data_IF_499664071524
#
_entry.id   IF_499664071524
#
_cell.length_a   1.000
_cell.length_b   1.000
_cell.length_c   1.000
_cell.angle_alpha   90.00
_cell.angle_beta   90.00
_cell.angle_gamma   90.00
#
_symmetry.space_group_name_H-M   'P 1'
#
loop_
_entity.id
_entity.type
_entity.pdbx_description
1 polymer ?
#
# COMPACT_ATOMS: atom_id res chain seq x y z
N UNK A 1 2.04 -40.70 12.95
CA UNK A 1 2.21 -39.10 13.51
C UNK A 1 1.12 -37.95 13.00
N UNK A 2 -0.13 -37.93 12.91
CA UNK A 2 -0.78 -36.97 12.22
C UNK A 2 -0.41 -35.35 12.25
N UNK A 3 -0.70 -35.13 10.68
CA UNK A 3 -0.20 -33.64 10.90
C UNK A 3 -1.09 -32.59 11.23
N UNK A 4 -0.55 -31.78 12.24
CA UNK A 4 -1.35 -30.69 12.48
C UNK A 4 -1.77 -29.91 11.35
N UNK A 5 -3.00 -29.17 11.15
CA UNK A 5 -3.96 -28.40 10.38
C UNK A 5 -4.63 -27.08 11.73
N UNK A 6 -3.48 -26.29 11.41
CA UNK A 6 -3.75 -25.33 11.61
C UNK A 6 -4.24 -24.22 10.82
N UNK A 7 -4.50 -23.95 9.62
CA UNK A 7 -5.40 -23.50 8.55
C UNK A 7 -6.81 -23.34 9.13
N UNK A 8 -7.31 -22.20 10.15
CA UNK A 8 -8.44 -21.88 10.97
C UNK A 8 -7.93 -20.39 10.80
N UNK A 9 -7.87 -19.75 9.77
CA UNK A 9 -7.96 -18.25 9.55
C UNK A 9 -9.44 -18.16 8.55
N UNK A 10 -9.66 -17.51 9.14
CA UNK A 10 -10.72 -16.34 7.91
C UNK A 10 -12.11 -16.05 7.95
N UNK A 11 -12.82 -17.46 8.68
CA UNK A 11 -14.51 -17.57 8.33
C UNK A 11 -15.17 -16.67 9.52
N UNK A 12 -14.65 -16.64 10.73
CA UNK A 12 -15.81 -16.79 11.68
C UNK A 12 -15.92 -15.10 12.46
N UNK A 13 -15.01 -14.26 11.83
CA UNK A 13 -14.95 -12.94 12.61
C UNK A 13 -15.64 -12.24 12.30
N UNK A 14 -16.27 -12.35 10.64
CA UNK A 14 -17.40 -11.18 10.06
C UNK A 14 -19.12 -11.44 10.72
N UNK A 15 -19.11 -12.13 11.75
CA UNK A 15 -20.51 -12.05 12.48
C UNK A 15 -20.91 -12.53 13.51
N UNK A 16 -19.72 -12.11 14.25
CA UNK A 16 -19.60 -12.67 15.97
C UNK A 16 -19.91 -11.43 16.69
N UNK A 17 -20.57 -11.50 17.72
CA UNK A 17 -20.57 -10.43 18.85
C UNK A 17 -19.35 -10.31 19.62
N UNK A 18 -18.68 -10.31 19.24
CA UNK A 18 -16.76 -10.23 19.71
C UNK A 18 -16.61 -8.65 19.44
N UNK A 19 -15.73 -8.11 20.49
CA UNK A 19 -15.54 -7.26 20.99
C UNK A 19 -14.85 -6.76 19.87
N UNK A 20 -14.23 -7.25 18.87
CA UNK A 20 -13.62 -6.85 17.41
C UNK A 20 -14.18 -6.79 16.07
N UNK A 21 -15.87 -7.05 16.77
CA UNK A 21 -16.85 -6.57 15.38
C UNK A 21 -17.13 -5.56 15.95
N UNK A 22 -17.63 -5.15 17.47
CA UNK A 22 -18.25 -3.89 17.85
C UNK A 22 -17.62 -2.70 17.78
N UNK A 23 -15.90 -2.56 17.40
CA UNK A 23 -14.86 -1.77 17.20
C UNK A 23 -14.60 -1.46 15.42
N UNK A 24 -15.26 -2.67 15.09
CA UNK A 24 -14.76 -2.68 13.59
C UNK A 24 -13.36 -2.89 12.93
N UNK A 25 -12.75 -3.42 14.28
CA UNK A 25 -11.37 -3.81 14.14
C UNK A 25 -11.17 -4.36 12.53
N UNK A 26 -11.95 -5.14 11.99
CA UNK A 26 -11.63 -6.20 10.37
C UNK A 26 -11.53 -4.55 9.61
N UNK A 27 -12.06 -3.62 9.68
CA UNK A 27 -11.70 -2.80 8.93
C UNK A 27 -10.76 -1.86 9.39
N UNK A 28 -10.76 -1.54 10.45
CA UNK A 28 -9.80 0.08 11.05
C UNK A 28 -8.20 -0.92 10.87
N UNK A 29 -8.30 -2.64 10.94
CA UNK A 29 -6.52 -2.94 11.16
C UNK A 29 -6.45 -4.14 10.76
N UNK A 30 -7.24 -5.18 10.18
CA UNK A 30 -7.10 -6.52 9.79
C UNK A 30 -7.42 -5.81 8.31
N UNK A 31 -8.26 -5.26 7.54
CA UNK A 31 -7.90 -4.66 6.09
C UNK A 31 -6.45 -4.30 5.67
N UNK A 32 -5.75 -2.95 6.74
CA UNK A 32 -4.34 -2.66 6.07
C UNK A 32 -3.61 -4.10 6.86
N UNK A 33 -3.74 -4.68 7.85
CA UNK A 33 -2.80 -6.05 7.93
C UNK A 33 -2.97 -7.12 6.62
N UNK A 34 -4.12 -7.51 6.06
CA UNK A 34 -4.36 -8.17 4.71
C UNK A 34 -3.20 -7.48 3.58
N UNK A 35 -3.48 -6.39 3.63
CA UNK A 35 -2.70 -5.57 2.61
C UNK A 35 -1.19 -5.77 2.62
N UNK A 36 -0.70 -5.68 4.00
CA UNK A 36 0.12 -5.55 4.40
C UNK A 36 0.98 -6.97 3.85
N UNK A 37 0.45 -7.95 4.28
CA UNK A 37 0.63 -9.31 4.26
C UNK A 37 0.96 -9.50 2.62
N UNK A 38 0.08 -9.15 1.58
CA UNK A 38 0.49 -9.62 0.58
C UNK A 38 1.25 -8.70 -0.46
N UNK A 39 1.52 -7.15 0.19
CA UNK A 39 2.52 -6.75 -0.28
C UNK A 39 4.13 -7.25 -0.03
N UNK A 40 4.27 -8.01 1.68
CA UNK A 40 5.54 -8.34 2.01
C UNK A 40 5.21 -9.87 1.35
N UNK A 41 4.59 -10.36 0.71
CA UNK A 41 4.56 -11.69 0.17
C UNK A 41 4.79 -11.35 -1.27
N UNK A 42 4.30 -10.50 -1.89
CA UNK A 42 4.86 -10.30 -3.29
C UNK A 42 6.54 -9.40 -3.61
N UNK A 43 6.93 -9.35 -2.54
CA UNK A 43 8.34 -8.88 -2.25
C UNK A 43 9.10 -9.96 -1.95
N UNK A 44 8.91 -11.20 -0.64
CA UNK A 44 9.54 -12.37 -0.22
C UNK A 44 9.39 -13.67 -1.46
N UNK A 45 8.18 -13.62 -2.51
CA UNK A 45 8.14 -13.92 -2.71
C UNK A 45 8.58 -14.11 -4.60
N UNK A 46 9.35 -13.10 -4.49
CA UNK A 46 10.24 -12.20 -5.79
C UNK A 46 9.20 -11.95 -6.77
N UNK A 47 8.02 -11.81 -6.67
CA UNK A 47 6.50 -11.86 -7.94
C UNK A 47 7.53 -10.86 -8.68
N UNK A 48 7.25 -9.20 -8.08
CA UNK A 48 8.10 -8.48 -8.50
C UNK A 48 9.35 -8.49 -9.57
N UNK A 49 9.98 -9.12 -9.06
CA UNK A 49 11.27 -9.43 -9.64
C UNK A 49 10.80 -10.31 -10.76
N UNK A 50 10.46 -11.24 -10.66
CA UNK A 50 10.13 -12.42 -11.42
C UNK A 50 9.06 -11.04 -13.48
N UNK A 51 8.37 -10.45 -12.71
CA UNK A 51 8.04 -9.81 -13.55
C UNK A 51 8.00 -7.92 -13.38
N UNK A 52 8.54 -7.74 -14.16
CA UNK A 52 9.21 -6.55 -14.37
C UNK A 52 8.35 -5.60 -14.84
N UNK A 53 7.25 -5.90 -15.62
CA UNK A 53 6.35 -4.99 -16.02
C UNK A 53 5.06 -4.70 -15.42
N UNK A 54 4.95 -6.10 -14.09
CA UNK A 54 3.88 -5.40 -13.36
C UNK A 54 3.82 -4.05 -12.23
N UNK A 55 2.65 -3.79 -12.44
CA UNK A 55 2.38 -2.79 -11.68
C UNK A 55 1.32 -2.94 -10.93
N UNK A 56 1.45 -2.61 -9.20
CA UNK A 56 0.49 -3.20 -8.09
C UNK A 56 0.46 -1.71 -6.92
N UNK A 57 -0.64 -1.44 -7.23
CA UNK A 57 -1.21 -0.62 -6.41
C UNK A 57 -1.65 -1.00 -4.99
N UNK A 58 -1.05 -0.64 -3.74
CA UNK A 58 -1.23 -1.47 -2.50
C UNK A 58 -2.55 0.00 -1.87
N UNK A 59 -3.56 -0.46 -1.18
CA UNK A 59 -4.57 -0.06 -0.88
C UNK A 59 -4.31 0.58 0.48
N UNK A 60 -4.66 1.94 1.30
CA UNK A 60 -4.79 2.08 2.38
C UNK A 60 -3.73 2.54 2.60
N UNK A 61 -2.53 3.01 1.81
CA UNK A 61 -1.13 3.76 2.03
C UNK A 61 -0.32 2.39 1.78
N UNK A 62 -0.79 1.35 1.87
CA UNK A 62 -0.04 0.22 1.73
C UNK A 62 -0.25 -0.34 3.41
N UNK A 63 -1.26 -0.55 3.71
CA UNK A 63 -1.64 -0.80 5.60
C UNK A 63 0.05 -0.33 6.30
N UNK A 64 0.60 -0.96 6.75
CA UNK A 64 2.04 -1.13 7.58
C UNK A 64 3.20 -0.92 7.16
N UNK A 65 2.87 -1.43 5.51
CA UNK A 65 4.15 -2.04 5.07
C UNK A 65 5.66 -1.07 4.96
N UNK A 66 5.16 0.17 4.48
CA UNK A 66 5.86 1.57 4.72
C UNK A 66 6.51 1.09 6.13
N UNK A 67 6.02 1.47 7.08
CA UNK A 67 6.59 1.61 8.64
C UNK A 67 7.53 0.49 8.97
N UNK A 68 6.92 -0.83 8.43
CA UNK A 68 7.70 -1.80 8.54
C UNK A 68 8.78 -2.63 7.72
N UNK A 69 9.31 -1.84 6.84
CA UNK A 69 10.30 -1.65 6.18
C UNK A 69 11.58 -2.23 6.37
N UNK A 70 12.00 -1.32 7.25
CA UNK A 70 13.20 -1.70 8.38
C UNK A 70 13.00 -2.99 9.04
N UNK A 71 12.17 -3.40 9.31
CA UNK A 71 11.62 -4.84 10.07
C UNK A 71 11.78 -5.91 9.08
N UNK A 72 11.29 -5.41 7.53
CA UNK A 72 11.40 -6.62 6.60
C UNK A 72 13.01 -6.65 5.81
N UNK A 73 13.39 -5.96 5.60
CA UNK A 73 15.22 -5.43 5.48
C UNK A 73 16.04 -6.32 6.60
N UNK A 74 15.69 -6.35 7.93
CA UNK A 74 16.29 -6.99 8.84
C UNK A 74 15.75 -8.54 9.08
N UNK A 75 14.42 -8.51 8.95
CA UNK A 75 14.25 -10.15 8.62
C UNK A 75 14.74 -11.00 7.59
N UNK A 76 15.12 -9.91 6.54
CA UNK A 76 15.82 -10.71 4.88
C UNK A 76 17.50 -11.02 5.66
N UNK A 77 17.98 -10.03 6.03
CA UNK A 77 19.22 -10.69 6.74
C UNK A 77 19.50 -11.88 7.67
N UNK A 78 18.79 -12.09 8.83
CA UNK A 78 18.79 -12.83 9.86
C UNK A 78 18.17 -14.30 9.71
N UNK A 79 17.25 -14.38 8.80
CA UNK A 79 15.86 -15.74 8.29
C UNK A 79 17.02 -16.18 7.04
N UNK A 80 17.41 -16.82 6.50
CA UNK A 80 17.78 -17.76 5.39
C UNK A 80 16.69 -17.79 4.73
N UNK A 81 15.27 -18.39 4.97
CA UNK A 81 14.45 -19.03 4.42
C UNK A 81 13.95 -18.33 3.59
N UNK A 82 13.69 -17.12 4.31
CA UNK A 82 13.37 -15.75 3.20
C UNK A 82 14.23 -15.55 2.15
N UNK A 83 15.43 -15.77 1.45
CA UNK A 83 16.09 -15.47 0.94
C UNK A 83 15.65 -16.23 -0.63
N UNK A 84 14.84 -17.53 -0.45
CA UNK A 84 14.32 -18.59 -1.27
C UNK A 84 13.82 -18.17 -2.48
N UNK A 85 13.23 -17.26 -2.70
CA UNK A 85 12.36 -16.43 -3.99
C UNK A 85 12.62 -15.15 -4.34
N UNK A 86 13.96 -14.24 -3.53
CA UNK A 86 13.62 -13.22 -3.88
C UNK A 86 15.32 -12.89 -3.76
N UNK A 87 15.49 -12.16 -4.97
CA UNK A 87 16.76 -11.98 -5.02
C UNK A 87 17.57 -10.70 -4.39
N UNK A 88 18.12 -10.08 -3.55
CA UNK A 88 18.83 -8.87 -3.26
C UNK A 88 18.09 -8.41 -2.18
N UNK A 89 18.00 -6.77 -2.08
CA UNK A 89 17.52 -6.05 -0.77
C UNK A 89 15.69 -5.89 -0.84
N UNK A 90 15.37 -5.59 -0.11
CA UNK A 90 13.88 -5.82 0.05
C UNK A 90 13.64 -4.50 -0.28
N UNK A 91 13.89 -3.45 -0.32
CA UNK A 91 14.10 -2.17 -0.88
C UNK A 91 13.74 -1.84 -2.75
N UNK A 92 14.53 -2.60 -3.38
CA UNK A 92 14.50 -2.63 -4.62
C UNK A 92 12.72 -3.10 -4.75
N UNK A 93 12.02 -4.16 -4.78
CA UNK A 93 10.87 -4.61 -5.07
C UNK A 93 9.94 -3.83 -4.27
N UNK A 94 10.32 -2.96 -2.77
CA UNK A 94 9.00 -1.92 -2.24
C UNK A 94 9.15 -0.93 -3.41
N UNK A 95 10.37 -0.17 -3.59
CA UNK A 95 10.32 0.88 -4.44
C UNK A 95 9.62 0.35 -6.20
N UNK A 96 8.98 -0.52 -6.22
CA UNK A 96 8.27 -0.77 -7.29
C UNK A 96 6.80 -0.71 -7.11
N UNK A 97 6.39 -0.79 -5.84
CA UNK A 97 5.15 -0.87 -5.74
C UNK A 97 4.62 0.74 -5.49
N UNK A 98 3.40 0.51 -6.15
CA UNK A 98 2.53 2.14 -5.74
C UNK A 98 1.46 1.88 -4.74
N UNK A 99 1.12 2.96 -4.08
CA UNK A 99 0.36 3.64 -3.04
C UNK A 99 -0.69 4.37 -2.83
N UNK A 100 -1.95 4.29 -2.12
CA UNK A 100 -2.97 5.84 -2.64
C UNK A 100 -2.40 6.31 -0.99
N UNK A 101 -3.20 7.63 -1.31
CA UNK A 101 -3.29 8.35 -0.06
C UNK A 101 -3.97 7.99 0.96
N UNK A 102 -4.72 6.89 1.00
CA UNK A 102 -5.73 6.83 2.42
C UNK A 102 -5.17 6.29 3.46
N UNK A 103 -4.38 7.15 4.11
CA UNK A 103 -3.58 7.07 5.30
C UNK A 103 -4.12 7.78 6.15
N UNK A 104 -5.28 8.44 6.25
CA UNK A 104 -6.16 9.24 7.37
C UNK A 104 -5.09 10.25 8.20
N UNK A 105 -4.09 10.39 8.06
CA UNK A 105 -2.94 11.01 8.53
C UNK A 105 -1.79 11.60 7.53
N UNK A 106 -1.80 13.07 7.46
CA UNK A 106 -0.75 13.53 7.03
C UNK A 106 1.03 13.15 6.99
N UNK A 107 1.08 12.73 8.96
CA UNK A 107 2.22 12.29 9.12
C UNK A 107 2.62 11.03 8.86
N UNK A 108 1.30 10.26 7.98
CA UNK A 108 1.54 8.77 7.92
C UNK A 108 1.90 8.92 6.55
N UNK A 109 1.02 9.72 5.96
CA UNK A 109 1.47 9.82 4.34
C UNK A 109 3.01 10.94 3.83
N UNK A 110 3.44 11.49 4.96
CA UNK A 110 4.81 11.50 5.03
C UNK A 110 5.51 10.95 5.08
N UNK A 111 5.71 10.26 6.01
CA UNK A 111 6.78 8.71 6.24
C UNK A 111 6.35 7.77 4.64
N UNK A 112 5.42 7.97 4.24
CA UNK A 112 5.31 6.80 2.97
C UNK A 112 5.89 7.28 1.96
N UNK A 113 5.79 8.68 1.73
CA UNK A 113 6.52 9.73 0.74
C UNK A 113 7.87 9.29 0.60
N UNK A 114 8.61 9.64 2.02
CA UNK A 114 10.35 8.66 2.57
C UNK A 114 10.34 7.78 2.08
N UNK A 115 9.40 6.58 2.66
CA UNK A 115 9.88 5.27 2.17
C UNK A 115 9.37 4.83 0.93
N UNK A 116 8.81 5.39 -0.01
CA UNK A 116 8.26 4.76 -0.97
C UNK A 116 9.08 6.23 -2.59
N UNK A 117 8.99 6.99 -2.22
CA UNK A 117 9.03 8.26 -2.97
C UNK A 117 7.84 9.18 -3.51
N UNK A 118 7.49 10.04 -3.95
CA UNK A 118 6.71 10.75 -4.45
C UNK A 118 6.16 9.85 -5.80
N UNK A 119 6.76 9.56 -6.88
CA UNK A 119 6.90 9.20 -7.94
C UNK A 119 5.90 7.56 -7.84
N UNK A 120 6.06 6.94 -6.94
CA UNK A 120 4.94 5.79 -6.57
C UNK A 120 3.71 6.12 -5.44
N UNK A 121 3.15 6.96 -5.13
CA UNK A 121 2.14 7.70 -4.75
C UNK A 121 1.04 7.87 -5.32
N UNK A 122 -0.28 7.72 -5.75
CA UNK A 122 -1.64 7.98 -6.44
C UNK A 122 -2.72 8.67 -5.20
N UNK A 123 -3.26 9.96 -5.56
CA UNK A 123 -4.41 10.22 -5.34
C UNK A 123 -5.27 9.04 -4.90
N UNK A 124 -5.77 9.03 -3.34
CA UNK A 124 -6.89 8.18 -3.62
C UNK A 124 -7.86 8.49 -2.76
N UNK A 125 -8.79 7.64 -2.64
CA UNK A 125 -10.49 8.87 -1.43
C UNK A 125 -11.09 7.90 -1.16
N UNK A 126 -11.39 6.27 -1.36
CA UNK A 126 -11.81 5.21 -1.00
C UNK A 126 -13.83 5.31 -1.29
N UNK A 127 -13.92 6.61 -1.96
CA UNK A 127 -15.47 7.19 -2.53
C UNK A 127 -16.11 5.61 -3.08
N UNK A 128 -17.41 5.21 -2.33
CA UNK A 128 -18.38 5.59 -2.22
C UNK A 128 -18.53 5.67 -0.82
N UNK A 129 -16.76 4.50 0.28
CA UNK A 129 -16.80 3.74 1.66
C UNK A 129 -17.56 5.21 2.74
N UNK A 130 -17.72 4.67 3.68
CA UNK A 130 -17.99 5.49 4.82
C UNK A 130 -16.75 5.87 5.47
N UNK A 131 -15.30 4.86 5.37
CA UNK A 131 -13.97 5.42 5.55
C UNK A 131 -13.63 6.77 4.51
N UNK A 132 -14.15 6.55 2.83
CA UNK A 132 -13.36 7.49 2.57
C UNK A 132 -12.92 8.99 3.11
N UNK A 133 -12.22 9.20 2.55
CA UNK A 133 -10.84 10.65 2.87
C UNK A 133 -12.10 11.66 2.13
N UNK A 134 -12.59 12.73 3.15
CA UNK A 134 -13.72 13.49 2.81
C UNK A 134 -12.65 14.91 1.92
N UNK A 135 -11.73 14.93 2.60
CA UNK A 135 -10.71 16.58 2.18
C UNK A 135 -9.25 15.65 1.22
N UNK A 136 -9.06 14.74 0.55
CA UNK A 136 -7.67 14.18 0.14
C UNK A 136 -6.35 15.33 0.05
N UNK A 137 -6.90 16.11 -1.00
CA UNK A 137 -6.09 17.12 -1.34
C UNK A 137 -5.75 18.02 0.02
N UNK A 138 -6.57 18.01 1.02
CA UNK A 138 -6.05 18.70 2.10
C UNK A 138 -5.00 17.45 2.78
N UNK A 139 -5.54 16.83 2.97
CA UNK A 139 -4.46 15.39 3.56
C UNK A 139 -2.71 15.91 2.77
N UNK A 140 -2.82 15.62 1.56
CA UNK A 140 -1.85 15.51 0.40
C UNK A 140 -0.77 17.43 0.83
N UNK A 141 -1.87 18.15 0.88
CA UNK A 141 -1.05 20.15 0.91
C UNK A 141 -0.76 19.72 2.79
N UNK A 142 -1.04 19.06 3.55
CA UNK A 142 -0.52 19.34 5.04
C UNK A 142 0.76 18.26 5.40
N UNK A 143 0.80 17.14 4.72
CA UNK A 143 2.02 16.45 4.40
C UNK A 143 3.07 16.91 4.56
N UNK A 144 3.65 18.43 4.26
CA UNK A 144 4.92 19.18 4.31
C UNK A 144 5.56 18.34 3.38
N UNK A 145 5.27 18.24 2.35
CA UNK A 145 6.06 17.85 1.11
C UNK A 145 6.30 19.11 0.06
N UNK A 146 6.98 18.84 -0.86
CA UNK A 146 7.69 19.94 -2.24
C UNK A 146 6.05 20.08 -2.67
N UNK A 147 5.79 21.56 -3.60
CA UNK A 147 5.34 21.90 -4.47
C UNK A 147 5.16 20.67 -5.28
N UNK A 148 6.58 20.33 -6.05
CA UNK A 148 6.49 18.98 -7.42
C UNK A 148 5.91 17.23 -6.50
N UNK A 149 6.60 17.29 -5.68
CA UNK A 149 5.93 16.08 -5.01
C UNK A 149 4.35 15.77 -4.79
N UNK A 150 3.79 17.11 -4.22
CA UNK A 150 2.36 17.48 -4.86
C UNK A 150 1.70 17.51 -5.53
N UNK A 151 2.07 18.03 -6.75
CA UNK A 151 1.85 17.92 -7.80
C UNK A 151 1.65 16.53 -8.50
N UNK A 152 3.13 15.59 -8.25
CA UNK A 152 3.19 13.91 -8.75
C UNK A 152 1.84 13.32 -8.49
N UNK A 153 1.98 13.50 -7.05
CA UNK A 153 0.84 12.57 -6.21
C UNK A 153 -0.65 13.18 -6.42
N UNK A 154 -1.01 14.41 -6.40
CA UNK A 154 -2.48 15.29 -6.93
C UNK A 154 -3.01 14.34 -8.14
N UNK A 155 -1.90 14.50 -9.29
CA UNK A 155 -2.36 14.21 -10.91
C UNK A 155 -0.65 13.34 -11.39
N UNK A 156 -0.27 14.05 -11.43
CA UNK A 156 1.16 13.53 -12.26
C UNK A 156 1.29 11.89 -12.17
N UNK A 157 1.70 11.71 -11.62
CA UNK A 157 1.58 10.01 -11.29
C UNK A 157 0.66 8.91 -12.02
N UNK A 158 -1.23 9.81 -11.70
CA UNK A 158 -2.07 8.81 -12.32
C UNK A 158 -2.26 9.12 -14.29
N UNK A 159 -1.94 10.23 -14.29
CA UNK A 159 -2.02 10.74 -15.80
C UNK A 159 -0.67 9.91 -16.49
N UNK A 160 0.16 9.47 -16.29
CA UNK A 160 1.58 8.79 -16.63
C UNK A 160 0.85 7.64 -16.42
N UNK A 161 0.45 7.01 -15.57
CA UNK A 161 0.90 5.46 -15.01
C UNK A 161 -0.40 4.65 -15.99
N UNK A 162 -2.14 5.50 -15.50
CA UNK A 162 -3.12 5.11 -16.54
C UNK A 162 -3.50 5.71 -17.65
N UNK A 163 -2.66 6.84 -18.35
CA UNK A 163 -2.38 6.88 -19.35
C UNK A 163 -3.57 8.17 -19.59
N UNK A 164 -4.29 8.54 -18.76
CA UNK A 164 -5.18 9.88 -18.81
C UNK A 164 -4.73 11.24 -19.76
N UNK A 165 -5.98 11.49 -20.50
CA UNK A 165 -5.30 12.30 -21.34
C UNK A 165 -6.22 13.27 -21.05
N UNK A 166 -5.45 14.97 -20.56
CA UNK A 166 -6.21 16.38 -19.77
C UNK A 166 -7.98 16.06 -20.92
N UNK A 167 -9.20 16.66 -20.10
CA UNK A 167 -10.22 16.74 -20.76
C UNK A 167 -10.57 17.99 -21.72
N UNK A 168 -9.17 18.52 -21.56
CA UNK A 168 -9.50 20.06 -22.54
C UNK A 168 -8.44 19.47 -24.03
N UNK A 169 -7.69 18.20 -24.24
CA UNK A 169 -6.71 17.76 -25.56
C UNK A 169 -7.90 16.80 -26.45
N UNK A 170 -8.87 16.55 -25.67
CA UNK A 170 -9.98 15.58 -26.37
C UNK A 170 -10.79 15.98 -27.54
N UNK A 171 -10.47 17.76 -28.22
CA UNK A 171 -11.38 17.82 -29.01
C UNK A 171 -10.87 18.90 -29.63
N UNK A 172 -9.80 18.59 -31.05
CA UNK A 172 -9.48 19.13 -32.40
C UNK A 172 -9.13 17.77 -33.30
N UNK A 173 -10.14 17.74 -34.03
CA UNK A 173 -10.21 16.65 -35.17
C UNK A 173 -11.54 16.85 -36.03
#
# INVERSE_FOLDING_TARGET
>A
MRRSTSARWCARCRTGSSDWARSRLWNLIQNPLDTTIAGASLIFGGVLERHLGLTICLAHGGGFLPYNLGRLTRGRLVRSETGVAMAGFVEEPFGRLYFDTITHASSALRLLVEEATAEHVLLGTDFPFDMADPRPLETVRQADLSDQARALIVRGNAECLLKIVPAGERGGG
#
